data_IF_282824807708
#
_entry.id   IF_282824807708
#
_cell.length_a   1.000
_cell.length_b   1.000
_cell.length_c   1.000
_cell.angle_alpha   90.00
_cell.angle_beta   90.00
_cell.angle_gamma   90.00
#
_symmetry.space_group_name_H-M   'P 1'
#
loop_
_entity.id
_entity.type
_entity.pdbx_description
1 polymer ?
#
# COMPACT_ATOMS: atom_id res chain seq x y z
N UNK A 1 -1.92 7.28 33.82
CA UNK A 1 -1.60 6.28 31.97
C UNK A 1 -1.48 7.40 31.43
N UNK A 2 -0.87 8.04 31.41
CA UNK A 2 -0.48 9.21 30.49
C UNK A 2 0.76 9.52 29.61
N UNK A 3 2.23 9.01 30.38
CA UNK A 3 2.98 9.35 29.60
C UNK A 3 3.81 8.48 29.16
N UNK A 4 3.46 7.42 28.30
CA UNK A 4 4.07 6.16 28.45
C UNK A 4 3.34 5.74 26.57
N UNK A 5 2.56 6.53 25.78
CA UNK A 5 2.07 6.97 24.79
C UNK A 5 2.54 7.74 24.27
N UNK A 6 2.99 8.58 24.77
CA UNK A 6 3.29 10.53 24.44
C UNK A 6 5.29 9.84 23.45
N UNK A 7 5.82 8.94 24.42
CA UNK A 7 6.69 8.47 24.48
C UNK A 7 7.19 8.02 22.57
N UNK A 8 6.70 7.03 22.43
CA UNK A 8 5.97 6.23 21.08
C UNK A 8 5.59 7.45 20.33
N UNK A 9 5.22 8.04 20.37
CA UNK A 9 4.52 9.47 19.23
C UNK A 9 5.91 10.19 19.08
N UNK A 10 6.50 10.23 19.79
CA UNK A 10 7.83 11.19 19.30
C UNK A 10 8.67 10.19 18.29
N UNK A 11 8.78 8.98 18.62
CA UNK A 11 10.05 7.70 18.08
C UNK A 11 9.43 7.88 16.88
N UNK A 12 8.60 7.85 16.27
CA UNK A 12 7.74 7.80 14.74
C UNK A 12 7.63 9.12 14.09
N UNK A 13 8.08 9.91 14.55
CA UNK A 13 8.56 11.42 14.69
C UNK A 13 9.91 11.68 13.91
N UNK A 14 11.12 10.92 14.67
CA UNK A 14 11.90 11.81 14.95
C UNK A 14 12.64 11.08 13.19
N UNK A 15 13.70 11.92 12.67
CA UNK A 15 14.39 11.78 11.27
C UNK A 15 14.99 10.21 11.81
N UNK A 16 14.87 9.15 11.05
CA UNK A 16 16.16 8.06 11.11
C UNK A 16 17.38 8.56 10.74
N UNK A 17 18.00 8.04 11.84
CA UNK A 17 19.82 8.27 11.32
C UNK A 17 19.93 7.18 10.30
N UNK A 18 21.36 7.52 9.73
CA UNK A 18 21.72 6.89 8.40
C UNK A 18 22.28 5.55 9.04
N UNK A 19 23.00 5.40 10.17
CA UNK A 19 22.97 4.10 10.72
C UNK A 19 21.81 2.91 11.10
N UNK A 20 20.21 3.53 10.99
CA UNK A 20 19.45 2.63 11.60
C UNK A 20 18.57 2.08 10.14
N UNK A 21 19.38 2.62 8.79
CA UNK A 21 18.32 2.61 7.47
C UNK A 21 18.53 0.91 7.00
N UNK A 22 17.52 0.60 7.69
CA UNK A 22 17.46 -1.00 7.07
C UNK A 22 17.00 -1.22 6.10
N UNK A 23 16.65 -0.30 4.79
CA UNK A 23 16.58 -0.16 3.70
C UNK A 23 17.61 0.06 2.61
N UNK A 24 18.45 -2.01 2.26
CA UNK A 24 19.23 -1.83 0.85
C UNK A 24 17.95 -1.31 -0.22
N UNK A 25 19.12 -0.66 -1.41
CA UNK A 25 18.57 -0.32 -2.60
C UNK A 25 17.37 -1.37 -3.09
N UNK A 26 18.13 -2.27 -2.94
CA UNK A 26 17.48 -3.99 -3.18
C UNK A 26 16.43 -4.26 -2.75
N UNK A 27 16.41 -3.88 -1.33
CA UNK A 27 15.06 -4.35 -0.66
C UNK A 27 13.92 -3.10 -1.00
N UNK A 28 14.74 -1.83 -1.42
CA UNK A 28 14.27 -0.75 -2.41
C UNK A 28 13.25 -1.16 -3.85
N UNK A 29 13.87 -1.75 -4.02
CA UNK A 29 13.11 -2.08 -5.15
C UNK A 29 12.38 -3.07 -5.46
N UNK A 30 12.87 -4.01 -4.52
CA UNK A 30 11.90 -5.46 -4.33
C UNK A 30 10.44 -5.10 -3.46
N UNK A 31 10.21 -3.76 -2.57
CA UNK A 31 9.51 -3.73 -1.84
C UNK A 31 8.49 -2.86 -2.99
N UNK A 32 8.97 -1.97 -3.89
CA UNK A 32 8.44 -1.21 -4.51
C UNK A 32 7.93 -2.22 -5.29
N UNK A 33 8.11 -3.31 -6.53
CA UNK A 33 8.02 -4.25 -7.19
C UNK A 33 6.92 -5.04 -6.75
N UNK A 34 6.86 -5.29 -5.27
CA UNK A 34 5.92 -5.88 -5.05
C UNK A 34 4.67 -5.34 -4.27
N UNK A 35 5.02 -4.10 -4.13
CA UNK A 35 3.57 -2.97 -4.28
C UNK A 35 2.95 -2.78 -5.65
N UNK A 36 3.35 -3.08 -6.40
CA UNK A 36 3.14 -2.41 -7.57
C UNK A 36 2.04 -3.41 -8.58
N UNK A 37 2.46 -4.68 -7.79
CA UNK A 37 1.87 -6.20 -8.27
C UNK A 37 0.45 -6.48 -7.08
N UNK A 38 -0.68 -5.28 -7.78
CA UNK A 38 -2.09 -5.35 -6.78
C UNK A 38 -3.27 -5.54 -7.82
N UNK A 39 -4.21 -6.54 -7.41
CA UNK A 39 -4.90 -7.19 -7.69
C UNK A 39 -5.79 -5.85 -8.48
N UNK A 40 -6.12 -4.36 -7.92
CA UNK A 40 -6.20 -3.31 -7.82
C UNK A 40 -6.28 -2.96 -9.47
N UNK A 41 -4.87 -3.06 -9.71
CA UNK A 41 -4.15 -2.77 -10.86
C UNK A 41 -4.64 -3.32 -12.37
N UNK A 42 -5.21 -4.86 -12.05
CA UNK A 42 -5.68 -5.68 -13.28
C UNK A 42 -7.15 -4.98 -13.20
N UNK A 43 -7.90 -5.05 -12.03
CA UNK A 43 -9.32 -4.37 -12.47
C UNK A 43 -9.35 -3.03 -13.02
N UNK A 44 -8.38 -2.42 -12.84
CA UNK A 44 -8.48 -0.87 -13.38
C UNK A 44 -7.99 -1.08 -15.05
N UNK A 45 -7.07 -2.15 -15.35
CA UNK A 45 -6.66 -2.46 -17.03
C UNK A 45 -7.60 -3.24 -17.27
N UNK A 46 -8.32 -3.74 -16.88
CA UNK A 46 -9.50 -4.78 -17.13
C UNK A 46 -10.89 -3.91 -17.62
N UNK A 47 -10.74 -2.70 -16.75
CA UNK A 47 -11.74 -1.41 -17.00
C UNK A 47 -12.20 -0.65 -18.21
N UNK A 48 -10.14 -0.42 -19.07
CA UNK A 48 -10.19 0.15 -20.03
C UNK A 48 -10.70 -0.35 -21.08
N UNK A 49 -10.92 -2.19 -21.18
CA UNK A 49 -10.28 -2.50 -22.31
C UNK A 49 -11.93 -2.87 -22.29
N UNK A 50 -11.96 -3.37 -24.06
CA UNK A 50 -13.75 -3.83 -24.39
C UNK A 50 -14.03 -4.79 -23.55
N UNK A 51 -15.33 -5.33 -23.40
CA UNK A 51 -16.23 -4.18 -23.09
C UNK A 51 -16.60 -3.50 -22.26
N UNK A 52 -16.11 -3.34 -21.30
CA UNK A 52 -15.90 -2.52 -20.38
C UNK A 52 -15.79 -0.58 -20.39
N UNK A 53 -14.59 -0.73 -21.24
CA UNK A 53 -14.13 0.40 -21.80
C UNK A 53 -13.59 1.08 -23.24
N UNK A 54 -13.49 1.99 -23.69
CA UNK A 54 -13.24 2.45 -25.34
C UNK A 54 -12.29 1.73 -26.18
N UNK A 55 -11.21 1.62 -25.06
CA UNK A 55 -9.77 2.43 -25.87
C UNK A 55 -9.12 0.71 -25.86
N UNK A 56 -8.60 0.65 -27.98
CA UNK A 56 -8.12 -0.67 -27.95
C UNK A 56 -6.82 -0.90 -27.13
N UNK A 57 -6.70 -2.09 -27.50
CA UNK A 57 -5.41 -3.20 -26.37
C UNK A 57 -4.07 -2.46 -26.29
N UNK A 58 -4.21 -2.00 -27.66
CA UNK A 58 -3.06 -1.12 -27.97
C UNK A 58 -2.69 0.27 -27.37
N UNK A 59 -4.06 1.09 -27.54
CA UNK A 59 -3.72 2.49 -26.93
C UNK A 59 -4.10 2.60 -25.06
N UNK A 60 -4.68 1.48 -24.89
CA UNK A 60 -4.51 0.84 -23.39
C UNK A 60 -3.68 0.65 -22.79
N UNK A 61 -2.42 -0.01 -23.23
CA UNK A 61 -0.67 -0.52 -23.14
C UNK A 61 0.02 1.04 -23.04
N UNK A 62 -0.14 1.54 -24.24
CA UNK A 62 0.73 3.22 -24.38
C UNK A 62 0.09 3.79 -23.26
N UNK A 63 -1.24 4.25 -22.93
CA UNK A 63 -1.70 5.48 -22.10
C UNK A 63 -1.17 4.90 -20.34
N UNK A 64 -1.32 3.31 -20.15
CA UNK A 64 -0.77 2.81 -19.12
C UNK A 64 0.27 2.89 -19.14
N UNK A 65 1.76 3.06 -19.84
CA UNK A 65 3.09 3.15 -19.81
C UNK A 65 3.40 4.81 -19.55
N UNK A 66 2.91 5.45 -20.71
CA UNK A 66 2.87 7.26 -20.14
C UNK A 66 2.47 7.66 -18.46
N UNK A 67 1.32 7.12 -17.86
CA UNK A 67 0.89 7.53 -16.91
C UNK A 67 1.53 6.90 -15.58
N UNK A 68 2.29 5.27 -15.76
CA UNK A 68 3.00 5.63 -14.92
C UNK A 68 4.42 6.10 -15.26
N UNK A 69 4.62 6.26 -16.24
CA UNK A 69 6.70 7.27 -16.58
C UNK A 69 5.99 8.14 -15.80
N UNK A 70 4.85 9.04 -15.82
CA UNK A 70 4.65 10.51 -15.18
C UNK A 70 4.19 10.33 -13.61
N UNK A 71 3.59 9.22 -13.42
CA UNK A 71 3.06 8.78 -11.79
C UNK A 71 4.72 8.86 -11.24
N UNK A 72 5.59 7.71 -11.95
CA UNK A 72 6.71 7.13 -11.31
C UNK A 72 7.92 8.70 -11.04
N UNK A 73 7.82 9.95 -11.93
CA UNK A 73 8.67 10.86 -12.12
C UNK A 73 7.76 11.84 -10.31
N UNK A 74 6.86 11.81 -10.75
CA UNK A 74 6.14 12.41 -9.54
C UNK A 74 5.96 11.90 -8.34
N UNK A 75 6.42 10.65 -8.25
CA UNK A 75 6.77 10.16 -6.94
C UNK A 75 7.86 10.45 -6.71
N UNK A 76 8.89 9.99 -7.52
CA UNK A 76 10.46 10.41 -7.19
C UNK A 76 10.49 11.74 -7.00
N UNK A 77 10.08 12.36 -7.30
CA UNK A 77 10.50 14.39 -6.93
C UNK A 77 10.11 14.34 -5.43
N UNK A 78 8.46 13.85 -5.27
CA UNK A 78 7.72 13.61 -3.74
C UNK A 78 8.93 12.83 -2.83
N UNK A 79 9.10 11.70 -2.98
CA UNK A 79 10.21 11.09 -2.05
C UNK A 79 11.40 11.29 -2.16
N UNK A 80 12.03 12.75 -2.96
CA UNK A 80 13.22 13.02 -2.49
C UNK A 80 13.87 13.51 -1.14
N UNK A 81 12.81 14.69 -0.40
CA UNK A 81 12.85 15.11 0.83
C UNK A 81 13.02 13.87 2.06
N UNK A 82 12.20 12.91 1.87
CA UNK A 82 11.94 11.50 2.77
C UNK A 82 13.00 10.94 2.85
N UNK A 83 13.98 10.65 1.64
CA UNK A 83 15.02 9.98 1.57
C UNK A 83 16.35 10.55 1.78
N UNK A 84 16.49 11.86 1.66
CA UNK A 84 17.75 13.16 2.36
C UNK A 84 17.63 13.50 3.49
N UNK A 85 16.03 13.69 4.02
CA UNK A 85 15.66 14.03 5.10
C UNK A 85 15.72 12.99 6.63
N UNK A 86 14.89 12.17 6.00
CA UNK A 86 14.54 10.91 6.65
C UNK A 86 13.38 11.51 7.56
N UNK A 87 12.73 12.13 7.43
CA UNK A 87 11.65 13.32 8.03
C UNK A 87 10.28 12.71 7.55
N UNK A 88 9.23 12.35 8.22
CA UNK A 88 8.05 11.47 8.21
C UNK A 88 7.04 12.43 7.19
N UNK A 89 5.88 12.02 6.28
CA UNK A 89 5.81 12.77 5.60
C UNK A 89 4.71 14.17 6.83
N UNK A 90 4.23 13.75 8.02
CA UNK A 90 3.91 14.76 8.64
C UNK A 90 4.52 16.01 9.68
N UNK A 91 6.02 15.42 9.27
CA UNK A 91 7.18 16.71 9.64
C UNK A 91 7.16 17.59 7.93
N UNK A 92 7.23 16.67 6.50
CA UNK A 92 7.48 17.62 6.05
C UNK A 92 5.94 18.49 5.17
N UNK A 93 4.75 17.59 5.56
CA UNK A 93 3.74 18.47 5.42
C UNK A 93 3.71 20.24 6.32
N UNK A 94 4.04 19.99 7.60
CA UNK A 94 4.52 20.94 8.58
C UNK A 94 5.31 22.36 7.74
N UNK A 95 6.37 21.80 7.38
CA UNK A 95 6.88 23.16 6.27
C UNK A 95 5.91 24.05 5.38
N UNK A 96 5.22 23.32 4.83
CA UNK A 96 4.52 23.70 3.77
C UNK A 96 2.94 24.77 4.33
N UNK A 97 2.58 23.76 5.29
CA UNK A 97 1.37 24.33 6.17
C UNK A 97 1.40 24.37 7.57
N UNK A 98 2.50 24.82 8.22
CA UNK A 98 2.73 25.52 9.19
C UNK A 98 2.08 23.75 10.15
N UNK A 99 1.94 24.22 11.87
CA UNK A 99 1.93 23.21 12.43
C UNK A 99 0.26 22.70 12.63
N UNK A 100 -0.28 23.73 12.50
CA UNK A 100 -1.91 23.73 12.73
C UNK A 100 -2.36 23.10 10.72
N UNK A 101 -1.62 23.46 9.79
CA UNK A 101 -1.96 22.92 8.93
C UNK A 101 -1.95 21.51 8.43
N UNK A 102 -0.82 21.24 8.94
CA UNK A 102 -0.21 19.98 8.82
C UNK A 102 -0.87 18.73 8.72
N UNK A 103 -1.65 18.83 10.21
CA UNK A 103 -2.95 17.99 11.00
C UNK A 103 -4.01 17.73 9.81
N UNK A 104 -4.56 18.71 9.37
CA UNK A 104 -5.25 18.27 8.24
C UNK A 104 -4.69 18.08 7.10
N UNK A 105 -3.72 18.67 6.69
CA UNK A 105 -3.16 18.02 5.50
C UNK A 105 -2.93 15.92 5.55
N UNK A 106 -2.46 16.09 6.71
CA UNK A 106 -2.33 14.23 7.15
C UNK A 106 -3.51 13.31 6.95
N UNK A 107 -4.62 14.08 7.87
CA UNK A 107 -6.35 13.25 8.19
C UNK A 107 -7.02 13.61 6.21
N UNK A 108 -6.36 14.42 5.48
CA UNK A 108 -7.18 14.63 3.93
C UNK A 108 -6.34 12.97 3.26
N UNK A 109 -5.20 13.13 3.69
CA UNK A 109 -4.23 11.94 3.24
C UNK A 109 -4.37 10.46 3.64
N UNK A 110 -4.97 10.36 4.83
CA UNK A 110 -5.57 9.53 5.14
C UNK A 110 -7.09 9.21 5.25
N UNK A 111 -7.62 9.60 4.41
CA UNK A 111 -8.91 9.54 3.95
C UNK A 111 -8.88 8.19 2.72
N UNK A 112 -7.90 8.57 1.83
CA UNK A 112 -7.98 7.70 0.79
C UNK A 112 -6.95 6.52 0.79
N UNK A 113 -6.27 6.42 1.82
CA UNK A 113 -5.54 5.16 2.89
C UNK A 113 -6.51 4.45 3.36
N UNK A 114 -7.16 5.13 3.89
CA UNK A 114 -9.01 4.11 4.29
C UNK A 114 -9.86 3.15 3.30
N UNK A 115 -9.47 4.26 2.59
CA UNK A 115 -10.83 3.59 1.61
C UNK A 115 -10.03 2.57 0.42
N UNK A 116 -8.75 2.97 0.33
CA UNK A 116 -7.83 2.05 -0.12
C UNK A 116 -7.79 1.09 0.23
N UNK A 117 -7.74 0.89 1.59
CA UNK A 117 -7.40 -0.88 2.43
C UNK A 117 -8.79 -1.47 2.25
N UNK A 118 -9.91 -1.15 2.52
CA UNK A 118 -11.27 -1.26 2.94
C UNK A 118 -11.38 -1.62 1.08
N UNK A 119 -10.91 -1.31 -0.01
CA UNK A 119 -11.24 -1.96 -1.15
C UNK A 119 -10.32 -3.01 -1.27
N UNK A 120 -9.14 -3.41 -0.55
CA UNK A 120 -8.01 -4.27 -0.82
C UNK A 120 -8.57 -5.30 0.24
N UNK A 121 -8.92 -5.14 1.31
CA UNK A 121 -9.77 -6.43 2.02
C UNK A 121 -10.92 -6.96 1.34
N UNK A 122 -11.96 -5.84 0.93
CA UNK A 122 -13.00 -6.47 -0.17
C UNK A 122 -12.62 -7.32 -0.81
N UNK A 123 -11.60 -7.18 -2.17
CA UNK A 123 -11.39 -7.49 -2.83
C UNK A 123 -10.54 -9.42 -2.15
N UNK A 124 -9.68 -8.76 -0.99
CA UNK A 124 -9.37 -10.42 -0.99
C UNK A 124 -10.34 -10.99 -0.16
N UNK A 125 -11.03 -10.41 0.31
CA UNK A 125 -12.58 -11.06 0.95
C UNK A 125 -13.25 -12.40 -0.16
N UNK A 126 -13.19 -11.53 -1.11
CA UNK A 126 -13.81 -12.23 -1.96
C UNK A 126 -13.17 -13.63 -3.13
N UNK A 127 -11.97 -13.15 -2.84
CA UNK A 127 -10.90 -14.40 -3.16
C UNK A 127 -11.03 -15.31 -2.80
N UNK A 128 -10.75 -15.34 -0.72
CA UNK A 128 -11.23 -16.30 -0.01
C UNK A 128 -12.59 -16.65 -0.21
N UNK A 129 -13.80 -15.93 -0.33
CA UNK A 129 -14.67 -16.67 -0.61
C UNK A 129 -15.10 -17.45 -1.47
N UNK A 130 -14.13 -17.05 -3.05
CA UNK A 130 -14.17 -17.75 -4.20
C UNK A 130 -13.84 -19.12 -3.53
N UNK A 131 -12.60 -19.44 -2.79
CA UNK A 131 -12.25 -20.25 -2.91
C UNK A 131 -12.78 -21.67 -1.57
N UNK A 132 -13.11 -20.66 -0.69
CA UNK A 132 -14.07 -21.74 0.05
C UNK A 132 -15.31 -22.29 -0.49
N UNK A 133 -16.06 -21.61 -1.54
CA UNK A 133 -17.22 -21.88 -2.07
C UNK A 133 -16.79 -23.06 -3.10
N UNK A 134 -15.29 -22.89 -3.20
CA UNK A 134 -15.48 -24.60 -4.67
C UNK A 134 -14.94 -25.40 -3.84
N UNK A 135 -14.33 -25.19 -2.30
CA UNK A 135 -13.98 -26.57 -2.25
C UNK A 135 -14.90 -27.13 -1.12
N UNK A 136 -15.67 -26.42 0.41
CA UNK A 136 -16.59 -26.68 0.78
C UNK A 136 -18.06 -26.05 0.83
N UNK A 137 -18.41 -25.59 -0.47
CA UNK A 137 -20.21 -24.95 -0.64
C UNK A 137 -20.55 -24.30 0.21
N UNK A 138 -19.62 -23.57 0.96
CA UNK A 138 -20.39 -22.40 2.05
C UNK A 138 -19.32 -21.15 1.83
N UNK A 139 -20.12 -20.10 1.50
CA UNK A 139 -19.64 -19.29 1.16
C UNK A 139 -20.33 -18.05 1.72
N UNK A 140 -20.00 -17.34 2.59
CA UNK A 140 -20.71 -15.74 2.96
C UNK A 140 -19.23 -14.87 2.83
N UNK A 141 -19.04 -13.70 1.71
CA UNK A 141 -18.22 -12.68 1.81
C UNK A 141 -17.94 -11.92 2.71
N UNK A 142 -19.04 -11.48 3.25
CA UNK A 142 -19.51 -10.61 4.82
C UNK A 142 -18.51 -11.36 5.92
N UNK A 143 -18.34 -13.01 5.88
CA UNK A 143 -17.92 -13.57 7.24
C UNK A 143 -16.48 -12.79 7.25
N UNK A 144 -16.23 -13.57 5.58
CA UNK A 144 -14.77 -13.63 5.60
C UNK A 144 -14.07 -11.97 5.28
N UNK A 145 -14.89 -10.69 5.20
CA UNK A 145 -14.40 -9.71 5.07
C UNK A 145 -14.17 -9.36 6.40
N UNK A 146 -14.69 -9.29 7.78
CA UNK A 146 -14.70 -8.79 9.33
C UNK A 146 -13.48 -10.02 9.52
N UNK A 147 -13.69 -11.22 9.07
CA UNK A 147 -12.42 -11.51 9.68
C UNK A 147 -11.09 -11.64 9.06
N UNK A 148 -11.41 -11.19 7.81
CA UNK A 148 -9.77 -10.90 7.38
C UNK A 148 -9.60 -9.27 8.01
N UNK A 149 -10.46 -8.40 7.98
CA UNK A 149 -10.25 -7.41 8.40
C UNK A 149 -9.46 -7.54 9.73
N UNK A 150 -9.79 -8.37 10.90
CA UNK A 150 -9.78 -8.59 12.15
C UNK A 150 -8.35 -8.94 11.98
N UNK A 151 -7.97 -9.94 11.66
CA UNK A 151 -6.50 -10.83 11.23
C UNK A 151 -5.84 -9.88 11.05
N UNK A 152 -5.84 -8.77 9.67
CA UNK A 152 -4.96 -7.53 9.14
C UNK A 152 -4.61 -6.74 10.24
N UNK A 153 -5.68 -6.35 10.94
CA UNK A 153 -5.84 -5.35 12.08
C UNK A 153 -4.54 -6.00 12.99
N UNK A 154 -4.67 -7.16 13.70
CA UNK A 154 -3.75 -8.09 14.36
C UNK A 154 -2.37 -7.99 13.77
N UNK A 155 -2.18 -8.20 12.85
CA UNK A 155 -1.45 -8.41 12.24
C UNK A 155 -0.22 -7.28 12.22
N UNK A 156 -1.48 -5.79 11.85
CA UNK A 156 -0.64 -4.19 11.82
C UNK A 156 -0.45 -3.81 13.27
N UNK A 157 -0.72 -4.62 14.59
CA UNK A 157 -1.06 -4.43 15.89
C UNK A 157 0.42 -5.13 16.20
N UNK A 158 0.92 -6.68 15.65
CA UNK A 158 2.63 -6.63 16.07
C UNK A 158 3.57 -6.01 15.04
N UNK A 159 3.26 -4.73 15.01
CA UNK A 159 4.56 -3.75 14.34
C UNK A 159 5.32 -4.04 12.82
N UNK A 160 6.12 -3.43 12.66
CA UNK A 160 6.62 -3.80 11.23
C UNK A 160 7.18 -4.67 11.09
N UNK A 161 8.18 -5.02 11.79
CA UNK A 161 8.79 -6.64 11.74
C UNK A 161 8.00 -7.71 11.16
N UNK A 162 6.40 -7.71 11.45
CA UNK A 162 6.03 -8.69 10.82
C UNK A 162 5.23 -8.31 9.47
N UNK A 163 5.43 -6.85 9.35
CA UNK A 163 4.79 -6.83 7.97
C UNK A 163 5.89 -6.95 6.97
N UNK A 164 6.98 -6.35 7.06
CA UNK A 164 8.22 -6.93 6.51
C UNK A 164 8.28 -8.60 6.15
N UNK A 165 8.22 -8.98 7.28
CA UNK A 165 8.39 -10.79 6.79
C UNK A 165 7.16 -11.41 6.09
N UNK A 166 6.16 -10.59 6.03
CA UNK A 166 4.67 -11.12 5.47
C UNK A 166 4.93 -10.57 3.95
N UNK A 167 5.42 -9.44 3.62
CA UNK A 167 5.83 -9.02 2.57
C UNK A 167 6.72 -9.60 1.19
N UNK A 168 7.64 -10.02 2.24
CA UNK A 168 8.89 -10.77 1.56
C UNK A 168 8.52 -12.08 1.35
N UNK A 169 7.47 -12.50 1.97
CA UNK A 169 6.94 -13.83 1.88
C UNK A 169 6.11 -14.31 0.76
N UNK A 170 5.42 -13.39 0.67
CA UNK A 170 4.57 -12.66 -0.80
C UNK A 170 5.09 -12.37 -1.85
N UNK A 171 6.03 -11.15 -2.08
CA UNK A 171 6.62 -11.37 -2.95
C UNK A 171 7.64 -12.74 -3.58
N UNK A 172 8.29 -13.66 -2.72
CA UNK A 172 8.86 -14.95 -3.33
C UNK A 172 7.47 -15.94 -3.67
N UNK A 173 6.45 -15.49 -3.53
CA UNK A 173 5.08 -16.56 -3.84
C UNK A 173 4.84 -16.33 -5.34
N UNK A 174 4.57 -14.69 -5.48
CA UNK A 174 3.79 -13.90 -6.25
C UNK A 174 4.51 -14.03 -7.54
N UNK A 175 5.44 -13.87 -7.85
CA UNK A 175 7.10 -13.72 -9.00
C UNK A 175 7.04 -15.08 -9.93
N UNK A 176 7.37 -16.35 -8.90
CA UNK A 176 7.12 -17.75 -9.72
C UNK A 176 6.23 -17.64 -10.41
N UNK A 177 4.54 -17.23 -9.96
CA UNK A 177 3.65 -17.45 -10.58
C UNK A 177 3.07 -16.62 -11.52
N UNK A 178 3.33 -15.53 -11.40
CA UNK A 178 3.49 -14.80 -13.24
C UNK A 178 4.22 -14.80 -14.03
N UNK A 179 5.06 -15.56 -13.68
CA UNK A 179 6.65 -16.02 -14.88
C UNK A 179 6.35 -17.04 -15.86
N UNK A 180 4.65 -17.79 -14.93
CA UNK A 180 3.82 -19.15 -15.67
C UNK A 180 2.77 -19.12 -16.34
#
# INVERSE_FOLDING_TARGET
MSQNDSHNELEGLKPVAYNKRVFSLLSYILMWWSSVIVIQGFVLGQSMLPPAGKLNFYQAVIVMLLASLILGALYSLSGTPGLKYGIPFTVQSRAAFGPKGSRVATIIRAIPAVFWYGIGTWIGAMAINQITNTLFGVGNVWVYFFLFQVIQTLLAYKGIKSIKWFDVTMALVLVPIMAL
#
